data_IF_956513527192
#
_entry.id   IF_956513527192
#
_cell.length_a   1.000
_cell.length_b   1.000
_cell.length_c   1.000
_cell.angle_alpha   90.00
_cell.angle_beta   90.00
_cell.angle_gamma   90.00
#
_symmetry.space_group_name_H-M   'P 1'
#
loop_
_entity.id
_entity.type
_entity.pdbx_description
1 polymer ?
#
# COMPACT_ATOMS: atom_id res chain seq x y z
N UNK A 1 26.84 15.22 0.12
CA UNK A 1 25.55 15.00 0.38
C UNK A 1 25.56 13.43 0.38
N UNK A 2 25.03 12.43 1.40
CA UNK A 2 24.88 11.36 1.27
C UNK A 2 23.91 10.67 0.65
N UNK A 3 24.07 9.99 -0.22
CA UNK A 3 23.59 9.28 -1.35
C UNK A 3 22.97 8.10 -0.77
N UNK A 4 21.52 8.52 -0.36
CA UNK A 4 20.90 7.72 -0.08
C UNK A 4 20.14 6.78 -0.84
N UNK A 5 20.19 5.37 -0.60
CA UNK A 5 19.57 4.49 -1.29
C UNK A 5 18.14 4.71 -1.62
N UNK A 6 17.82 4.58 -3.19
CA UNK A 6 16.47 4.95 -3.86
C UNK A 6 15.36 3.47 -2.87
N UNK A 7 14.41 4.07 -2.65
CA UNK A 7 13.16 4.17 -1.94
C UNK A 7 12.63 2.67 -2.92
N UNK A 8 12.62 1.57 -2.72
CA UNK A 8 11.62 0.61 -3.25
C UNK A 8 10.32 1.05 -3.34
N UNK A 9 9.39 0.83 -4.48
CA UNK A 9 8.40 1.35 -4.86
C UNK A 9 7.25 -0.05 -5.31
N UNK A 10 5.87 -0.59 -4.49
CA UNK A 10 5.36 -1.55 -5.46
C UNK A 10 4.19 -0.99 -5.70
N UNK A 11 3.69 -1.12 -6.63
CA UNK A 11 2.15 -0.59 -7.44
C UNK A 11 0.97 -2.08 -6.80
N UNK A 12 0.12 -1.55 -6.13
CA UNK A 12 -1.29 -2.92 -6.15
C UNK A 12 -2.16 -2.24 -6.72
N UNK A 13 -3.03 -3.16 -7.60
CA UNK A 13 -3.99 -2.52 -8.85
C UNK A 13 -4.46 -4.05 -9.10
N UNK A 14 -5.44 -3.76 -9.86
CA UNK A 14 -6.65 -5.02 -10.05
C UNK A 14 -7.84 -4.34 -10.33
N UNK A 15 -8.45 -5.25 -10.91
CA UNK A 15 -10.00 -4.89 -11.16
C UNK A 15 -10.99 -4.46 -9.86
N UNK A 16 -11.94 -4.67 -10.03
CA UNK A 16 -13.16 -4.21 -8.67
C UNK A 16 -13.58 -5.75 -7.79
N UNK A 17 -13.15 -6.03 -6.74
CA UNK A 17 -13.44 -7.25 -6.25
C UNK A 17 -12.21 -8.41 -6.11
N UNK A 18 -11.10 -7.65 -6.80
CA UNK A 18 -9.97 -9.00 -6.83
C UNK A 18 -9.26 -9.04 -5.94
N UNK A 19 -9.75 -8.34 -4.59
CA UNK A 19 -9.08 -8.43 -3.47
C UNK A 19 -7.89 -7.92 -2.34
N UNK A 20 -8.34 -6.92 -3.59
CA UNK A 20 -6.66 -5.68 -3.39
C UNK A 20 -6.59 -5.31 -1.80
N UNK A 21 -7.63 -4.83 -1.48
CA UNK A 21 -8.14 -4.57 0.57
C UNK A 21 -7.56 -6.01 1.22
N UNK A 22 -8.06 -7.11 0.90
CA UNK A 22 -7.77 -8.24 1.70
C UNK A 22 -5.82 -8.49 1.63
N UNK A 23 -5.46 -8.33 0.69
CA UNK A 23 -3.93 -8.62 0.50
C UNK A 23 -3.30 -7.19 0.73
N UNK A 24 -3.47 -6.33 1.03
CA UNK A 24 -2.88 -4.77 1.75
C UNK A 24 -2.89 -4.81 3.03
N UNK A 25 -4.39 -5.60 3.61
CA UNK A 25 -4.57 -5.77 5.41
C UNK A 25 -3.79 -7.11 5.60
N UNK A 26 -3.24 -7.86 4.96
CA UNK A 26 -2.61 -9.16 5.56
C UNK A 26 -1.43 -8.53 5.61
N UNK A 27 -0.39 -7.78 4.35
CA UNK A 27 0.53 -7.18 4.18
C UNK A 27 1.14 -6.10 5.52
N UNK A 28 -0.13 -5.73 5.83
CA UNK A 28 0.18 -4.35 6.69
C UNK A 28 0.44 -5.46 8.73
N UNK A 29 0.40 -6.33 8.25
CA UNK A 29 0.65 -7.30 9.16
C UNK A 29 2.02 -7.95 9.76
N UNK A 30 2.70 -7.61 7.81
CA UNK A 30 3.76 -8.32 8.27
C UNK A 30 5.45 -7.47 8.91
N UNK A 31 5.72 -8.05 9.94
CA UNK A 31 7.06 -7.58 10.56
C UNK A 31 8.00 -6.98 9.58
N UNK A 32 8.16 -7.75 8.51
CA UNK A 32 8.89 -6.81 7.27
C UNK A 32 8.63 -5.85 6.67
N UNK A 33 7.52 -5.27 6.67
CA UNK A 33 7.05 -4.12 6.00
C UNK A 33 6.89 -2.97 7.20
N UNK A 34 6.86 -3.14 8.38
CA UNK A 34 6.63 -2.22 9.41
C UNK A 34 7.06 -0.76 9.28
N UNK A 35 8.54 -0.57 8.12
CA UNK A 35 8.59 0.53 7.77
C UNK A 35 8.23 1.26 6.35
N UNK A 36 7.24 0.15 6.26
CA UNK A 36 6.47 0.97 4.91
C UNK A 36 5.68 1.88 4.64
N UNK A 37 5.69 2.87 4.33
CA UNK A 37 4.64 3.74 3.70
C UNK A 37 3.45 3.53 3.03
N UNK A 38 2.26 3.72 3.24
CA UNK A 38 1.30 3.37 2.26
C UNK A 38 0.56 4.33 1.54
N UNK A 39 0.09 4.67 0.71
CA UNK A 39 -1.22 5.79 -0.19
C UNK A 39 -1.32 5.16 -0.93
N UNK A 40 -3.34 4.97 -0.69
CA UNK A 40 -4.06 4.73 -1.20
C UNK A 40 -4.89 5.82 -1.87
N UNK A 41 -5.39 5.38 -2.94
CA UNK A 41 -6.30 6.18 -3.41
C UNK A 41 -7.85 6.16 -3.44
N UNK A 42 -8.55 6.77 -2.52
CA UNK A 42 -10.02 6.69 -1.93
C UNK A 42 -10.55 7.54 -3.03
N UNK A 43 -11.83 6.95 -3.91
CA UNK A 43 -12.65 7.77 -4.69
C UNK A 43 -14.48 7.70 -3.78
N UNK A 44 -14.26 8.62 -3.69
CA UNK A 44 -16.13 9.30 -2.88
C UNK A 44 -15.96 10.12 -1.61
N UNK A 45 -17.04 11.08 -1.47
CA UNK A 45 -16.93 11.98 0.09
C UNK A 45 -17.29 11.06 1.33
N UNK A 46 -17.39 9.59 1.42
CA UNK A 46 -17.49 9.05 2.32
C UNK A 46 -16.29 7.94 2.00
N UNK A 47 -14.98 8.40 2.94
CA UNK A 47 -14.45 7.06 3.32
C UNK A 47 -14.84 5.99 3.90
N UNK A 48 -14.58 4.75 2.65
CA UNK A 48 -15.37 3.57 2.96
C UNK A 48 -14.18 2.82 3.45
N UNK A 49 -12.84 2.83 3.70
CA UNK A 49 -11.74 2.65 4.66
C UNK A 49 -11.07 3.38 5.16
#
# INVERSE_FOLDING_TARGET
MSSGFPIAVSVLTGFLGAGKTTLLNRLLRDPALADTAVIINEFGEVAID
#
